data_IF_903018338518
#
_entry.id   IF_903018338518
#
_cell.length_a   1.000
_cell.length_b   1.000
_cell.length_c   1.000
_cell.angle_alpha   90.00
_cell.angle_beta   90.00
_cell.angle_gamma   90.00
#
_symmetry.space_group_name_H-M   'P 1'
#
loop_
_entity.id
_entity.type
_entity.pdbx_description
1 polymer ?
#
# COMPACT_ATOMS: atom_id res chain seq x y z
N UNK A 1 -38.14 -18.22 -22.02
CA UNK A 1 -37.16 -18.47 -21.50
C UNK A 1 -35.64 -17.81 -20.92
N UNK A 2 -36.09 -16.64 -19.84
CA UNK A 2 -35.02 -16.08 -19.53
C UNK A 2 -34.41 -15.84 -18.47
N UNK A 3 -35.38 -16.55 -17.10
CA UNK A 3 -34.17 -16.23 -15.68
C UNK A 3 -33.37 -17.30 -15.34
N UNK A 4 -32.88 -18.33 -16.37
CA UNK A 4 -31.75 -19.64 -16.07
C UNK A 4 -30.45 -18.94 -16.18
N UNK A 5 -30.82 -17.60 -17.12
CA UNK A 5 -29.34 -17.41 -17.48
C UNK A 5 -29.04 -16.38 -16.76
N UNK A 6 -29.93 -15.34 -16.02
CA UNK A 6 -29.34 -14.22 -14.97
C UNK A 6 -28.93 -14.48 -13.66
N UNK A 7 -29.15 -15.89 -13.12
CA UNK A 7 -28.51 -16.33 -11.91
C UNK A 7 -27.32 -16.72 -12.26
N UNK A 8 -26.68 -17.29 -13.33
CA UNK A 8 -24.82 -17.55 -13.96
C UNK A 8 -24.70 -16.60 -13.78
N UNK A 9 -25.10 -15.22 -14.65
CA UNK A 9 -24.09 -14.17 -15.06
C UNK A 9 -24.02 -13.29 -13.75
N UNK A 10 -24.96 -13.27 -12.68
CA UNK A 10 -25.22 -12.67 -11.17
C UNK A 10 -23.58 -13.20 -10.76
N UNK A 11 -23.37 -14.72 -10.62
CA UNK A 11 -22.52 -15.24 -9.71
C UNK A 11 -20.98 -15.05 -10.96
N UNK A 12 -21.15 -14.83 -12.08
CA UNK A 12 -19.68 -14.89 -12.96
C UNK A 12 -19.43 -13.19 -12.24
N UNK A 13 -20.51 -12.28 -12.15
CA UNK A 13 -19.94 -10.90 -12.13
C UNK A 13 -19.78 -10.66 -10.59
N UNK A 14 -19.89 -11.52 -9.43
CA UNK A 14 -19.96 -11.43 -8.11
C UNK A 14 -18.19 -12.18 -7.83
N UNK A 15 -17.91 -12.87 -8.78
CA UNK A 15 -16.78 -12.90 -8.70
C UNK A 15 -15.50 -12.03 -9.42
N UNK A 16 -15.66 -11.57 -10.35
CA UNK A 16 -15.14 -10.07 -10.89
C UNK A 16 -15.61 -9.43 -10.08
N UNK A 17 -16.25 -8.99 -9.09
CA UNK A 17 -16.12 -8.05 -8.59
C UNK A 17 -15.25 -8.56 -6.82
N UNK A 18 -15.48 -9.49 -6.52
CA UNK A 18 -14.07 -10.12 -5.10
C UNK A 18 -12.89 -10.33 -6.09
N UNK A 19 -12.47 -10.76 -7.44
CA UNK A 19 -11.41 -10.13 -7.19
C UNK A 19 -10.70 -9.02 -7.97
N UNK A 20 -11.52 -7.92 -8.35
CA UNK A 20 -10.91 -6.43 -8.68
C UNK A 20 -10.82 -6.16 -6.86
N UNK A 21 -11.64 -6.18 -6.23
CA UNK A 21 -11.61 -5.83 -5.02
C UNK A 21 -10.09 -6.19 -4.14
N UNK A 22 -9.80 -7.53 -4.36
CA UNK A 22 -9.00 -8.39 -3.98
C UNK A 22 -7.16 -7.67 -4.15
N UNK A 23 -7.16 -7.45 -5.60
CA UNK A 23 -5.97 -7.26 -7.07
C UNK A 23 -6.16 -5.65 -6.02
N UNK A 24 -6.88 -4.91 -6.12
CA UNK A 24 -7.09 -3.39 -5.25
C UNK A 24 -6.25 -3.08 -3.75
N UNK A 25 -6.65 -4.40 -2.97
CA UNK A 25 -6.19 -4.60 -1.23
C UNK A 25 -4.86 -5.26 -1.66
N UNK A 26 -4.24 -6.17 -2.70
CA UNK A 26 -2.84 -6.72 -2.62
C UNK A 26 -2.43 -5.32 -2.75
N UNK A 27 -2.67 -4.44 -4.42
CA UNK A 27 -1.96 -3.33 -4.34
C UNK A 27 -1.86 -2.59 -3.52
N UNK A 28 -2.83 -2.64 -2.37
CA UNK A 28 -2.47 -1.56 -1.31
C UNK A 28 -1.20 -1.94 -0.35
N UNK A 29 -1.64 -2.94 0.07
CA UNK A 29 -0.48 -3.33 0.85
C UNK A 29 0.58 -3.82 0.33
N UNK A 30 0.92 -3.92 -0.74
CA UNK A 30 2.47 -4.23 -1.95
C UNK A 30 2.91 -2.73 -1.64
N UNK A 31 2.26 -1.47 -1.42
CA UNK A 31 2.60 -0.23 -1.49
C UNK A 31 2.97 0.50 -0.49
N UNK A 32 2.02 -0.52 1.13
CA UNK A 32 2.22 -0.18 2.40
C UNK A 32 3.52 -0.73 2.75
N UNK A 33 4.01 -1.95 2.28
CA UNK A 33 5.16 -2.37 2.19
C UNK A 33 6.43 -1.41 2.06
N UNK A 34 6.25 -0.78 0.94
CA UNK A 34 7.05 0.34 -0.18
C UNK A 34 6.94 1.36 0.90
N UNK A 35 6.33 1.89 1.13
CA UNK A 35 6.50 3.02 1.61
C UNK A 35 7.05 2.69 3.44
N UNK A 36 6.95 1.61 4.17
CA UNK A 36 7.61 1.66 5.55
C UNK A 36 9.09 1.51 4.54
N UNK A 37 9.14 -0.05 3.81
CA UNK A 37 10.99 0.12 3.85
C UNK A 37 11.37 1.41 3.45
N UNK A 38 11.12 2.21 2.53
CA UNK A 38 11.28 3.49 1.80
C UNK A 38 11.35 4.43 3.64
N UNK A 39 10.76 4.68 4.17
CA UNK A 39 10.69 5.55 5.28
C UNK A 39 11.98 4.98 6.57
N UNK A 40 12.08 3.72 6.50
CA UNK A 40 12.73 2.96 7.26
C UNK A 40 14.76 3.11 7.03
N UNK A 41 14.78 3.11 5.20
CA UNK A 41 15.84 3.97 4.26
C UNK A 41 16.20 4.99 4.77
N UNK A 42 15.35 6.18 4.68
CA UNK A 42 15.46 7.43 5.03
C UNK A 42 15.80 7.51 6.57
N UNK A 43 15.44 6.93 7.15
CA UNK A 43 15.92 6.90 8.75
C UNK A 43 16.92 6.69 9.17
N UNK A 44 17.61 5.67 8.44
CA UNK A 44 18.76 5.34 8.45
C UNK A 44 19.97 5.86 8.49
N UNK A 45 19.53 6.28 6.75
CA UNK A 45 20.46 7.36 6.41
C UNK A 45 20.41 9.06 7.03
N UNK A 46 19.44 9.44 7.71
CA UNK A 46 19.58 10.48 8.78
C UNK A 46 20.28 10.29 10.06
N UNK A 47 20.23 9.21 10.23
CA UNK A 47 21.04 8.42 11.66
C UNK A 47 22.87 8.40 11.06
N UNK A 48 22.81 8.00 9.89
CA UNK A 48 24.05 8.33 9.13
C UNK A 48 24.90 9.47 8.88
N UNK A 49 23.95 10.16 8.61
CA UNK A 49 24.19 11.87 8.30
C UNK A 49 24.66 12.32 9.95
N UNK A 50 23.67 12.70 10.80
CA UNK A 50 23.84 12.79 12.18
C UNK A 50 25.43 12.55 12.38
N UNK A 51 25.55 10.82 12.50
CA UNK A 51 27.08 10.60 12.63
C UNK A 51 28.22 11.37 12.25
N UNK A 52 27.72 11.71 10.56
CA UNK A 52 29.14 12.62 10.05
C UNK A 52 29.28 14.27 10.52
N UNK A 53 28.02 14.74 10.75
CA UNK A 53 27.68 15.79 11.05
C UNK A 53 28.69 15.93 12.65
N UNK A 54 28.13 15.12 13.16
CA UNK A 54 28.89 15.04 14.49
C UNK A 54 30.60 15.08 14.75
N UNK A 55 30.69 13.79 13.74
CA UNK A 55 31.99 13.38 13.34
C UNK A 55 33.31 14.36 13.26
N UNK A 56 32.65 15.38 11.65
CA UNK A 56 33.45 16.22 11.75
C UNK A 56 34.26 17.36 12.03
N UNK A 57 33.37 17.96 12.76
CA UNK A 57 34.00 19.09 13.45
C UNK A 57 34.78 18.55 14.72
N UNK A 58 34.74 17.83 15.30
CA UNK A 58 35.75 16.96 15.85
C UNK A 58 37.15 16.57 15.48
N UNK A 59 36.73 16.28 14.23
CA UNK A 59 37.89 15.82 13.37
C UNK A 59 38.71 17.14 13.11
N UNK A 60 38.02 17.87 12.92
CA UNK A 60 38.35 18.96 11.69
C UNK A 60 39.37 19.94 13.42
N UNK A 61 38.35 19.86 14.80
CA UNK A 61 39.63 20.19 15.58
C UNK A 61 40.72 19.54 16.45
N UNK A 62 40.82 18.24 16.02
CA UNK A 62 41.93 17.74 15.93
C UNK A 62 42.93 17.94 15.20
N UNK A 63 42.55 17.84 14.19
CA UNK A 63 43.77 18.34 13.24
C UNK A 63 44.01 19.65 12.98
N UNK A 64 43.32 20.84 13.90
CA UNK A 64 43.77 22.02 13.85
C UNK A 64 45.01 21.77 14.86
N UNK A 65 44.31 21.25 16.18
CA UNK A 65 45.44 21.10 17.62
C UNK A 65 46.59 20.83 17.19
N UNK A 66 46.36 19.31 16.26
CA UNK A 66 47.93 18.73 15.87
C UNK A 66 48.49 19.45 14.99
N UNK A 67 48.28 20.25 14.30
CA UNK A 67 48.86 21.87 13.54
C UNK A 67 49.47 22.27 14.77
N UNK A 68 49.01 22.95 15.34
CA UNK A 68 48.80 23.96 16.46
C UNK A 68 49.99 23.74 17.28
N UNK A 69 49.91 22.25 17.63
CA UNK A 69 51.28 22.04 19.01
C UNK A 69 52.37 21.45 18.04
N UNK A 70 52.92 21.72 17.27
CA UNK A 70 53.98 21.25 16.06
C UNK A 70 54.41 22.14 15.45
N UNK A 71 55.88 22.08 14.85
CA UNK A 71 56.04 22.55 13.34
C UNK A 71 56.00 21.14 12.62
N UNK A 72 54.61 21.20 12.20
CA UNK A 72 54.12 20.04 11.37
C UNK A 72 55.09 19.96 9.75
N UNK A 73 55.47 19.43 9.24
CA UNK A 73 56.23 19.32 7.90
C UNK A 73 54.86 19.70 7.03
N UNK A 74 54.71 20.09 5.54
CA UNK A 74 54.06 20.40 4.67
C UNK A 74 52.99 19.69 4.00
N UNK A 75 54.19 17.87 4.01
CA UNK A 75 52.83 16.99 4.19
C UNK A 75 51.99 16.46 4.94
N UNK A 76 52.47 16.92 6.19
CA UNK A 76 51.46 16.72 7.14
C UNK A 76 50.35 17.77 6.84
N UNK A 77 50.41 18.52 6.68
CA UNK A 77 49.17 19.80 6.03
C UNK A 77 48.20 19.37 4.91
N UNK A 78 49.13 18.76 4.32
CA UNK A 78 48.60 18.52 3.02
C UNK A 78 47.48 17.28 2.95
N UNK A 79 47.93 16.11 3.96
CA UNK A 79 47.43 14.95 4.41
C UNK A 79 46.43 14.98 5.15
N UNK A 80 46.42 15.75 6.13
CA UNK A 80 45.44 16.29 6.77
C UNK A 80 44.65 17.47 6.18
N UNK A 81 44.22 18.13 4.76
CA UNK A 81 43.42 18.95 4.61
C UNK A 81 43.13 17.94 3.24
N UNK A 82 43.64 17.00 2.93
CA UNK A 82 43.33 15.85 1.94
C UNK A 82 42.40 15.12 2.83
N UNK A 83 42.06 14.74 3.87
CA UNK A 83 41.24 13.86 5.00
C UNK A 83 40.12 14.48 5.14
N UNK A 84 40.25 15.75 5.23
CA UNK A 84 39.02 17.03 5.39
C UNK A 84 38.54 17.00 4.21
N UNK A 85 39.02 17.06 2.97
CA UNK A 85 38.53 17.04 1.93
C UNK A 85 37.38 15.99 1.49
N UNK A 86 38.21 14.48 2.02
CA UNK A 86 37.30 13.15 1.58
C UNK A 86 36.08 12.93 2.56
N UNK A 87 36.61 13.50 4.09
CA UNK A 87 35.28 13.42 4.88
C UNK A 87 34.31 14.51 4.55
N UNK A 88 34.62 15.87 3.75
CA UNK A 88 33.55 16.70 3.52
C UNK A 88 32.42 16.21 2.06
N UNK A 89 33.53 15.27 0.88
CA UNK A 89 32.93 14.79 0.03
C UNK A 89 31.88 13.74 0.47
N UNK A 90 32.10 13.07 1.26
CA UNK A 90 31.62 12.04 1.63
C UNK A 90 30.47 12.39 2.56
N UNK A 91 30.22 13.78 3.48
CA UNK A 91 28.87 14.12 3.68
C UNK A 91 28.22 14.26 2.56
N UNK A 92 28.76 15.13 2.22
CA UNK A 92 27.72 15.83 0.43
C UNK A 92 27.58 15.13 -0.27
N UNK A 93 28.10 13.56 -0.24
CA UNK A 93 27.55 12.54 -0.91
C UNK A 93 26.24 11.90 -0.36
N UNK A 94 26.20 11.99 0.79
CA UNK A 94 24.99 11.30 1.80
C UNK A 94 24.02 12.02 1.78
N UNK A 95 24.38 13.80 1.65
CA UNK A 95 23.54 14.45 1.80
C UNK A 95 22.54 14.56 0.45
N UNK A 96 23.30 14.32 -0.66
CA UNK A 96 22.64 14.06 -1.68
C UNK A 96 21.82 12.74 -2.12
N UNK A 97 22.43 11.82 -0.95
CA UNK A 97 21.71 10.68 -1.37
C UNK A 97 20.41 10.26 -0.34
N UNK A 98 20.52 11.38 0.98
CA UNK A 98 19.31 11.96 1.41
C UNK A 98 17.72 11.99 1.24
N UNK A 99 18.41 13.13 -0.09
CA UNK A 99 17.24 13.77 -0.63
C UNK A 99 16.54 13.31 -1.41
N UNK A 100 17.46 11.87 -2.59
CA UNK A 100 16.70 11.03 -3.34
C UNK A 100 15.88 10.01 -2.16
N UNK A 101 16.33 9.99 -1.43
CA UNK A 101 15.47 9.02 -0.43
C UNK A 101 14.26 9.76 -0.30
N UNK A 102 14.22 10.67 -0.06
CA UNK A 102 13.62 11.83 0.30
C UNK A 102 11.95 11.64 -0.51
N UNK A 103 12.65 12.06 -1.98
CA UNK A 103 11.52 11.84 -2.77
C UNK A 103 10.78 11.03 -3.16
N UNK A 104 12.07 9.77 -3.38
CA UNK A 104 11.42 8.31 -3.55
C UNK A 104 10.52 7.77 -2.14
N UNK A 105 10.33 7.79 -0.94
CA UNK A 105 9.69 8.04 0.06
C UNK A 105 8.30 9.28 0.13
N UNK A 106 8.47 10.08 -0.87
CA UNK A 106 7.01 11.14 -0.54
C UNK A 106 6.44 10.50 -2.24
N UNK A 107 7.14 9.78 -3.38
CA UNK A 107 6.22 9.27 -4.22
C UNK A 107 5.94 7.33 -3.58
N UNK A 108 6.52 6.87 -2.76
CA UNK A 108 5.69 5.88 -2.47
C UNK A 108 4.67 5.94 -1.65
N UNK A 109 4.40 7.17 -1.01
CA UNK A 109 3.42 8.06 0.02
C UNK A 109 2.11 7.83 -0.97
N UNK A 110 2.72 8.71 -2.00
CA UNK A 110 1.70 8.91 -2.98
C UNK A 110 0.87 7.76 -3.77
N UNK A 111 2.08 6.88 -4.13
CA UNK A 111 1.37 5.93 -4.52
C UNK A 111 0.31 4.47 -3.67
N UNK A 112 0.89 5.02 -2.72
CA UNK A 112 0.29 3.83 -0.85
C UNK A 112 -0.96 4.94 -0.99
N UNK A 113 -1.47 6.02 -0.98
CA UNK A 113 -2.77 6.53 -1.01
C UNK A 113 -3.84 6.63 -2.31
N UNK A 114 -3.18 6.78 -3.57
CA UNK A 114 -3.41 6.51 -4.60
C UNK A 114 -3.89 4.84 -4.25
N UNK A 115 -3.47 3.86 -4.46
CA UNK A 115 -3.70 2.60 -4.39
C UNK A 115 -4.83 2.44 -3.24
N UNK A 116 -4.70 2.93 -2.35
CA UNK A 116 -5.92 3.38 -0.88
C UNK A 116 -7.21 3.89 -1.79
N UNK A 117 -6.87 5.07 -2.24
CA UNK A 117 -8.12 5.30 -2.94
C UNK A 117 -8.76 4.40 -4.14
N UNK A 118 -8.10 3.77 -5.05
CA UNK A 118 -8.69 2.63 -5.66
C UNK A 118 -9.33 1.54 -4.71
N UNK A 119 -8.43 1.15 -3.81
CA UNK A 119 -9.38 0.05 -2.55
C UNK A 119 -10.17 0.52 -1.86
N UNK A 120 -10.48 1.32 -1.54
CA UNK A 120 -12.11 2.15 -1.25
C UNK A 120 -13.13 2.25 -2.23
N UNK A 121 -12.69 2.71 -3.65
CA UNK A 121 -13.78 2.41 -4.34
C UNK A 121 -14.04 0.88 -5.23
N UNK A 122 -13.12 0.38 -5.17
CA UNK A 122 -13.80 -1.49 -5.53
C UNK A 122 -14.60 -2.29 -4.30
N UNK A 123 -13.74 -1.66 -3.34
CA UNK A 123 -14.85 -2.03 -1.76
C UNK A 123 -16.42 -1.27 -1.58
N UNK A 124 -16.45 -0.38 -2.14
CA UNK A 124 -17.75 0.45 -2.33
C UNK A 124 -18.63 -0.16 -3.66
N UNK A 125 -18.12 0.03 -4.49
CA UNK A 125 -18.71 -0.85 -5.84
C UNK A 125 -18.90 -2.45 -5.27
N UNK A 126 -18.16 -3.52 -4.72
CA UNK A 126 -18.11 -4.64 -4.44
C UNK A 126 -19.01 -4.82 -3.62
N UNK A 127 -19.40 -4.01 -2.66
CA UNK A 127 -20.36 -3.67 -1.38
C UNK A 127 -22.19 -3.49 -1.93
N UNK A 128 -22.16 -2.22 -3.14
CA UNK A 128 -23.67 -2.06 -3.48
C UNK A 128 -24.05 -3.15 -4.42
N UNK A 129 -23.04 -3.86 -5.27
CA UNK A 129 -23.18 -4.91 -6.21
C UNK A 129 -23.79 -6.14 -5.28
N UNK A 130 -23.44 -6.66 -3.79
CA UNK A 130 -23.97 -7.58 -3.22
C UNK A 130 -25.30 -7.19 -2.66
N UNK A 131 -25.53 -5.63 -2.18
CA UNK A 131 -27.14 -4.98 -1.74
C UNK A 131 -27.93 -5.63 -2.91
N UNK A 132 -27.25 -5.29 -4.43
CA UNK A 132 -28.07 -5.13 -5.53
C UNK A 132 -28.32 -6.99 -5.66
N UNK A 133 -27.51 -8.35 -5.76
CA UNK A 133 -27.39 -9.43 -5.24
C UNK A 133 -28.38 -9.73 -4.30
N UNK A 134 -28.54 -9.81 -3.33
CA UNK A 134 -29.36 -9.62 -2.05
C UNK A 134 -30.59 -9.48 -2.54
N UNK A 135 -31.18 -8.38 -2.82
CA UNK A 135 -32.64 -7.74 -3.19
C UNK A 135 -33.07 -8.69 -4.50
N UNK A 136 -32.06 -9.23 -5.14
CA UNK A 136 -32.40 -9.69 -6.48
C UNK A 136 -32.92 -11.65 -6.03
N UNK A 137 -32.27 -11.49 -5.36
CA UNK A 137 -32.33 -12.90 -4.63
C UNK A 137 -33.76 -13.56 -3.60
N UNK A 138 -33.59 -11.97 -3.02
CA UNK A 138 -35.35 -11.74 -2.17
C UNK A 138 -35.89 -12.17 -3.16
N UNK A 139 -36.18 -11.00 -5.01
CA UNK A 139 -37.38 -11.34 -5.73
C UNK A 139 -37.85 -12.82 -5.90
N UNK A 140 -36.39 -13.27 -6.24
CA UNK A 140 -36.67 -14.74 -6.67
C UNK A 140 -37.45 -15.86 -6.00
N UNK A 141 -36.68 -15.60 -4.47
CA UNK A 141 -37.43 -16.30 -3.43
C UNK A 141 -39.50 -16.07 -3.32
N UNK A 142 -39.33 -14.53 -3.38
CA UNK A 142 -40.64 -14.10 -3.49
C UNK A 142 -41.63 -14.89 -4.72
N UNK A 143 -41.16 -15.11 -5.85
CA UNK A 143 -41.72 -15.26 -6.67
C UNK A 143 -41.68 -16.51 -6.97
N UNK A 144 -40.66 -17.56 -6.75
CA UNK A 144 -41.11 -18.80 -5.91
C UNK A 144 -41.85 -19.25 -5.37
N UNK A 145 -42.07 -18.47 -4.08
CA UNK A 145 -42.80 -18.68 -3.07
C UNK A 145 -44.18 -18.47 -3.75
N UNK A 146 -44.83 -17.72 -4.49
CA UNK A 146 -46.06 -16.99 -5.15
C UNK A 146 -46.29 -18.18 -6.17
N UNK A 147 -45.32 -18.73 -6.90
CA UNK A 147 -45.71 -19.66 -7.78
C UNK A 147 -46.29 -20.98 -7.00
N UNK A 148 -45.06 -21.62 -6.29
CA UNK A 148 -45.56 -22.50 -5.38
C UNK A 148 -47.08 -22.74 -4.52
N UNK A 149 -47.16 -21.62 -4.13
CA UNK A 149 -48.86 -21.17 -3.33
C UNK A 149 -49.43 -21.54 -4.84
N UNK A 150 -49.62 -20.97 -6.07
CA UNK A 150 -50.48 -21.01 -7.04
C UNK A 150 -51.05 -22.33 -7.43
N UNK A 151 -49.26 -23.09 -7.24
CA UNK A 151 -49.97 -24.66 -7.65
C UNK A 151 -50.53 -25.63 -6.71
N UNK A 152 -49.85 -25.08 -5.01
CA UNK A 152 -51.45 -25.87 -4.06
C UNK A 152 -52.62 -25.26 -4.66
N UNK A 153 -53.28 -24.30 -4.92
CA UNK A 153 -54.06 -24.13 -4.85
C UNK A 153 -55.07 -24.88 -6.19
N UNK A 154 -54.10 -24.67 -7.26
CA UNK A 154 -54.76 -25.39 -8.17
C UNK A 154 -54.69 -27.13 -7.75
N UNK A 155 -54.54 -27.44 -6.82
CA UNK A 155 -54.22 -29.14 -6.32
C UNK A 155 -55.39 -29.21 -6.12
N UNK A 156 -56.23 -30.45 -7.33
CA UNK A 156 -57.65 -31.01 -7.11
C UNK A 156 -57.65 -31.57 -5.87
N UNK A 157 -58.87 -31.16 -4.74
CA UNK A 157 -59.04 -31.87 -3.41
C UNK A 157 -59.18 -33.20 -3.65
N UNK A 158 -58.39 -33.99 -2.55
CA UNK A 158 -58.41 -35.15 -2.46
C UNK A 158 -59.60 -35.92 -2.27
N UNK A 159 -60.56 -36.43 -3.02
CA UNK A 159 -61.79 -36.93 -3.12
C UNK A 159 -62.26 -37.91 -1.46
N UNK A 160 -63.05 -36.51 -0.97
CA UNK A 160 -62.98 -37.07 0.26
C UNK A 160 -64.65 -38.29 0.17
N UNK A 161 -63.84 -39.62 0.56
CA UNK A 161 -64.92 -40.83 0.88
C UNK A 161 -64.90 -40.69 2.54
N UNK A 162 -66.45 -40.18 2.65
CA UNK A 162 -67.02 -40.57 3.89
C UNK A 162 -67.51 -42.11 4.35
N UNK A 163 -67.08 -42.57 5.30
CA UNK A 163 -67.10 -43.40 5.75
C UNK A 163 -68.83 -43.58 6.47
#
# INVERSE_FOLDING_TARGET
MPVMNRGKELRALSHVKDVRKLLAETDYLRQSRQERHCGQECADHSRQLDRYRNALPGKRALILDELAARPVDLRGIHDAQSALRKLQHQLNGAEAAQEKLETAYRQASADKEAARQKYTAAMRKHQKFYEMKDREDLVAVAQSNAMEQTEMEDRPLPAWSPR
#
